data_IF_149032298276
#
_entry.id   IF_149032298276
#
_cell.length_a   1.000
_cell.length_b   1.000
_cell.length_c   1.000
_cell.angle_alpha   90.00
_cell.angle_beta   90.00
_cell.angle_gamma   90.00
#
_symmetry.space_group_name_H-M   'P 1'
#
loop_
_entity.id
_entity.type
_entity.pdbx_description
1 polymer ?
#
# COMPACT_ATOMS: atom_id res chain seq x y z
N UNK A 1 12.71 4.63 -38.44
CA UNK A 1 13.99 4.24 -37.27
C UNK A 1 14.05 2.98 -36.76
N UNK A 2 15.01 2.42 -37.72
CA UNK A 2 15.59 1.36 -37.42
C UNK A 2 15.86 0.78 -36.47
N UNK A 3 15.19 1.10 -35.39
CA UNK A 3 15.58 0.71 -33.85
C UNK A 3 15.34 -1.02 -33.38
N UNK A 4 16.43 -1.24 -32.73
CA UNK A 4 16.32 -3.20 -32.53
C UNK A 4 15.43 -3.25 -31.54
N UNK A 5 14.71 -4.22 -31.38
CA UNK A 5 14.08 -4.36 -30.04
C UNK A 5 14.50 -4.09 -28.42
N UNK A 6 15.87 -4.36 -28.05
CA UNK A 6 16.26 -4.30 -27.43
C UNK A 6 16.58 -3.17 -26.80
N UNK A 7 17.19 -2.29 -28.21
CA UNK A 7 17.19 -0.54 -27.79
C UNK A 7 16.02 -0.06 -27.37
N UNK A 8 14.88 -0.10 -28.42
CA UNK A 8 13.50 0.42 -27.82
C UNK A 8 12.79 -0.17 -26.42
N UNK A 9 13.23 -1.42 -26.02
CA UNK A 9 12.96 -1.99 -24.32
C UNK A 9 14.02 -1.27 -23.40
N UNK A 10 15.36 -0.80 -23.69
CA UNK A 10 16.21 0.05 -23.42
C UNK A 10 15.50 1.24 -23.01
N UNK A 11 15.14 2.32 -24.35
CA UNK A 11 14.29 3.34 -24.10
C UNK A 11 12.78 3.68 -23.44
N UNK A 12 12.46 2.73 -23.30
CA UNK A 12 11.24 2.70 -22.58
C UNK A 12 11.05 2.61 -20.90
N UNK A 13 12.09 1.32 -20.61
CA UNK A 13 12.96 1.28 -19.09
C UNK A 13 13.34 2.91 -18.62
N UNK A 14 14.01 3.45 -19.73
CA UNK A 14 14.62 5.22 -19.41
C UNK A 14 13.04 5.86 -19.31
N UNK A 15 12.04 5.94 -20.11
CA UNK A 15 11.04 6.41 -20.03
C UNK A 15 10.19 6.26 -18.45
N UNK A 16 10.27 4.96 -18.21
CA UNK A 16 9.74 4.92 -16.67
C UNK A 16 10.33 5.58 -15.59
N UNK A 17 11.99 5.43 -15.69
CA UNK A 17 12.31 5.90 -14.51
C UNK A 17 12.00 7.93 -14.63
N UNK A 18 12.15 8.03 -15.89
CA UNK A 18 11.76 9.65 -16.31
C UNK A 18 10.27 9.82 -15.67
N UNK A 19 9.40 9.25 -16.04
CA UNK A 19 7.92 9.50 -15.08
C UNK A 19 8.11 9.16 -13.69
N UNK A 20 8.64 7.92 -13.43
CA UNK A 20 8.40 7.87 -11.95
C UNK A 20 9.16 8.68 -11.29
N UNK A 21 10.47 9.20 -11.35
CA UNK A 21 10.82 10.26 -10.25
C UNK A 21 10.81 11.45 -11.06
N UNK A 22 9.60 11.47 -11.88
CA UNK A 22 9.17 13.14 -12.31
C UNK A 22 8.32 14.05 -11.41
N UNK A 23 9.45 15.55 -11.26
CA UNK A 23 9.27 16.32 -9.56
C UNK A 23 8.55 18.16 -10.61
N UNK A 24 8.25 17.71 -11.77
CA UNK A 24 7.21 19.09 -12.68
C UNK A 24 5.71 18.79 -12.12
N UNK A 25 5.38 19.36 -13.02
CA UNK A 25 3.44 19.86 -13.02
C UNK A 25 2.92 18.29 -13.92
N UNK A 26 2.15 17.50 -13.46
CA UNK A 26 1.44 16.58 -14.15
C UNK A 26 0.58 16.80 -15.19
N UNK A 27 0.50 18.31 -15.58
CA UNK A 27 -0.27 18.95 -16.21
C UNK A 27 0.27 19.99 -17.60
N UNK A 28 1.79 19.63 -17.22
CA UNK A 28 2.35 20.80 -18.07
C UNK A 28 2.35 19.53 -19.71
N UNK A 29 2.69 20.50 -20.81
CA UNK A 29 2.73 19.89 -21.84
C UNK A 29 3.77 18.71 -21.84
N UNK A 30 5.10 19.11 -21.20
CA UNK A 30 6.15 18.14 -21.05
C UNK A 30 5.89 17.09 -20.63
N UNK A 31 4.74 17.03 -19.66
CA UNK A 31 4.71 15.42 -18.83
C UNK A 31 3.89 15.12 -19.85
N UNK A 32 3.03 15.48 -20.85
CA UNK A 32 1.77 14.81 -21.28
C UNK A 32 2.85 14.36 -22.80
N UNK A 33 3.91 14.86 -23.11
CA UNK A 33 4.57 14.55 -24.18
C UNK A 33 5.59 13.14 -23.74
N UNK A 34 6.24 13.57 -22.43
CA UNK A 34 6.62 12.19 -22.42
C UNK A 34 5.93 10.86 -22.15
N UNK A 35 4.76 11.11 -21.48
CA UNK A 35 4.09 9.95 -21.58
C UNK A 35 3.47 9.66 -23.52
N UNK A 36 3.37 10.52 -23.54
CA UNK A 36 2.66 10.30 -25.49
C UNK A 36 4.43 9.10 -26.11
N UNK A 37 5.45 10.21 -25.94
CA UNK A 37 6.69 9.37 -26.67
C UNK A 37 7.07 7.84 -25.81
N UNK A 38 6.81 7.66 -24.86
CA UNK A 38 6.46 6.70 -23.97
C UNK A 38 5.74 5.47 -24.24
N UNK A 39 4.29 5.93 -24.22
CA UNK A 39 2.87 4.90 -25.23
C UNK A 39 4.01 4.40 -26.41
N UNK A 40 4.47 5.57 -27.23
CA UNK A 40 4.30 5.02 -28.50
C UNK A 40 5.49 4.33 -28.75
N UNK A 41 6.52 4.48 -27.88
CA UNK A 41 7.69 3.12 -27.95
C UNK A 41 7.30 1.99 -27.22
N UNK A 42 6.34 1.74 -26.66
CA UNK A 42 5.84 0.44 -25.92
C UNK A 42 4.92 -0.03 -27.21
N UNK A 43 4.53 0.60 -27.55
CA UNK A 43 2.99 0.58 -28.72
C UNK A 43 4.18 -0.51 -29.88
N UNK A 44 5.19 0.34 -30.37
CA UNK A 44 5.98 0.07 -31.13
C UNK A 44 7.13 -1.48 -30.91
N UNK A 45 7.52 -1.56 -29.52
CA UNK A 45 8.10 -2.46 -29.30
C UNK A 45 7.09 -4.02 -29.00
N UNK A 46 5.97 -3.71 -28.89
CA UNK A 46 4.24 -4.60 -28.89
C UNK A 46 4.61 -5.07 -30.06
N UNK A 47 4.54 -3.95 -31.49
CA UNK A 47 4.71 -4.46 -32.85
C UNK A 47 5.47 -5.53 -32.84
N UNK A 48 6.77 -4.70 -32.73
CA UNK A 48 7.96 -6.22 -33.01
C UNK A 48 7.49 -7.22 -32.40
N UNK A 49 7.53 -7.42 -31.17
CA UNK A 49 7.36 -8.70 -30.45
C UNK A 49 6.19 -9.74 -30.84
N UNK A 50 5.25 -8.83 -31.92
CA UNK A 50 4.12 -9.80 -32.61
C UNK A 50 4.85 -9.74 -33.99
N UNK A 51 5.55 -9.56 -34.68
CA UNK A 51 5.86 -9.60 -35.60
C UNK A 51 7.20 -10.49 -35.71
N UNK A 52 7.61 -10.92 -34.68
CA UNK A 52 9.10 -11.64 -34.50
C UNK A 52 8.11 -12.75 -33.88
N UNK A 53 6.81 -13.04 -32.95
CA UNK A 53 5.61 -14.25 -32.77
C UNK A 53 6.68 -14.96 -31.34
N UNK A 54 7.59 -13.77 -30.74
CA UNK A 54 8.03 -14.00 -29.38
C UNK A 54 7.49 -14.82 -28.56
N UNK A 55 5.81 -14.67 -28.53
CA UNK A 55 5.12 -15.58 -27.30
C UNK A 55 3.80 -16.34 -27.91
N UNK A 56 4.05 -17.63 -27.76
CA UNK A 56 2.64 -18.80 -28.36
C UNK A 56 2.07 -18.95 -26.81
N UNK A 57 0.87 -19.69 -26.91
CA UNK A 57 0.28 -20.22 -25.88
C UNK A 57 0.39 -21.03 -25.32
N UNK A 58 1.10 -22.00 -26.33
CA UNK A 58 1.62 -23.60 -25.41
C UNK A 58 3.05 -23.41 -25.40
N UNK A 59 3.71 -22.61 -25.17
CA UNK A 59 5.16 -22.45 -24.72
C UNK A 59 5.19 -22.05 -23.33
N UNK A 60 5.90 -22.43 -22.54
CA UNK A 60 6.36 -22.44 -21.01
C UNK A 60 7.61 -21.47 -21.15
N UNK A 61 7.90 -20.78 -19.56
CA UNK A 61 8.98 -20.02 -19.43
C UNK A 61 10.74 -20.15 -20.05
N UNK A 62 10.07 -21.77 -19.80
CA UNK A 62 11.40 -22.46 -20.45
C UNK A 62 11.86 -22.41 -21.80
N UNK A 63 11.03 -22.18 -22.73
CA UNK A 63 11.01 -22.14 -24.19
C UNK A 63 11.42 -20.75 -24.39
N UNK A 64 11.41 -19.42 -23.81
CA UNK A 64 11.76 -18.85 -23.78
C UNK A 64 13.48 -18.24 -23.30
N UNK A 65 14.29 -17.54 -24.29
CA UNK A 65 15.79 -17.10 -23.70
C UNK A 65 15.63 -16.32 -23.09
N UNK A 66 17.14 -16.33 -21.92
CA UNK A 66 16.97 -15.13 -20.94
C UNK A 66 16.42 -13.57 -20.78
N UNK A 67 16.40 -13.07 -22.31
CA UNK A 67 16.64 -11.97 -22.88
C UNK A 67 15.29 -11.35 -22.71
N UNK A 68 14.46 -12.51 -24.04
CA UNK A 68 13.03 -12.91 -24.46
C UNK A 68 12.32 -12.57 -23.12
N UNK A 69 12.33 -12.93 -21.94
CA UNK A 69 11.55 -13.27 -20.89
C UNK A 69 10.78 -11.72 -20.21
N UNK A 70 11.61 -10.82 -20.56
CA UNK A 70 11.83 -9.42 -19.89
C UNK A 70 10.34 -8.51 -20.99
N UNK A 71 10.06 -9.05 -21.90
CA UNK A 71 9.34 -8.26 -23.13
C UNK A 71 8.14 -8.51 -22.74
N UNK A 72 7.50 -9.91 -21.29
CA UNK A 72 6.96 -10.25 -20.94
C UNK A 72 5.85 -8.51 -19.71
N UNK A 73 6.60 -8.10 -19.45
CA UNK A 73 6.62 -6.75 -18.41
C UNK A 73 5.94 -5.71 -20.03
N UNK A 74 6.24 -5.94 -21.25
CA UNK A 74 5.19 -4.49 -22.14
C UNK A 74 4.00 -3.96 -22.05
N UNK A 75 2.95 -4.66 -21.44
CA UNK A 75 1.53 -4.34 -21.21
C UNK A 75 1.62 -3.93 -20.22
N UNK A 76 2.14 -4.05 -19.23
CA UNK A 76 2.16 -3.12 -17.61
C UNK A 76 2.98 -2.21 -18.08
N UNK A 77 3.74 -1.97 -18.46
CA UNK A 77 4.58 -0.87 -18.70
C UNK A 77 3.88 0.52 -19.87
N UNK A 78 2.68 -0.42 -20.62
CA UNK A 78 2.12 0.34 -21.45
C UNK A 78 0.90 1.14 -20.49
N UNK A 79 0.18 0.04 -19.54
CA UNK A 79 -0.67 0.39 -18.75
C UNK A 79 -0.46 1.01 -17.76
N UNK A 80 0.77 1.14 -17.15
CA UNK A 80 1.38 2.20 -16.22
C UNK A 80 1.40 3.35 -17.50
N UNK A 81 1.94 3.70 -17.95
CA UNK A 81 2.14 5.40 -18.71
C UNK A 81 0.65 5.43 -19.07
N UNK A 82 -0.36 4.46 -19.65
CA UNK A 82 -1.87 5.18 -19.60
C UNK A 82 -2.53 5.69 -18.29
N UNK A 83 -2.07 5.14 -17.34
CA UNK A 83 -2.42 4.69 -15.69
C UNK A 83 -2.23 6.31 -15.38
N UNK A 84 -0.47 6.95 -16.04
CA UNK A 84 -0.68 8.51 -15.36
C UNK A 84 -1.21 9.36 -16.78
N UNK A 85 -1.99 9.23 -17.72
CA UNK A 85 -2.62 10.35 -18.37
C UNK A 85 -3.48 10.74 -17.88
N UNK A 86 -4.39 12.43 -17.31
CA UNK A 86 -5.21 12.91 -17.18
C UNK A 86 -6.23 13.51 -18.01
N UNK A 87 -6.01 12.89 -19.23
CA UNK A 87 -7.03 13.73 -20.13
C UNK A 87 -7.86 12.51 -20.73
N UNK A 88 -9.19 12.50 -20.82
CA UNK A 88 -10.16 11.37 -20.92
C UNK A 88 -9.91 10.08 -19.84
N UNK A 89 -9.61 10.72 -18.29
CA UNK A 89 -9.19 9.90 -17.04
C UNK A 89 -9.98 8.63 -17.56
N UNK A 90 -11.24 8.58 -17.24
CA UNK A 90 -12.01 6.91 -17.23
C UNK A 90 -11.97 6.10 -18.12
N UNK A 91 -11.49 6.33 -19.70
CA UNK A 91 -11.08 5.63 -20.83
C UNK A 91 -9.57 5.27 -20.21
N UNK A 92 -8.54 6.36 -20.12
CA UNK A 92 -7.30 5.98 -19.89
C UNK A 92 -7.27 4.88 -18.54
N UNK A 93 -7.85 4.95 -17.50
CA UNK A 93 -8.21 3.53 -16.49
C UNK A 93 -8.48 2.74 -17.27
N UNK A 94 -9.63 2.37 -17.96
CA UNK A 94 -10.32 1.18 -18.80
C UNK A 94 -9.06 0.49 -19.52
N UNK A 95 -8.39 1.40 -20.42
CA UNK A 95 -7.23 1.03 -21.21
C UNK A 95 -5.93 0.46 -20.61
N UNK A 96 -5.67 1.26 -18.93
CA UNK A 96 -4.46 0.78 -18.49
C UNK A 96 -5.08 -0.69 -17.62
N UNK A 97 -6.26 -0.90 -17.26
CA UNK A 97 -6.77 -2.29 -16.39
C UNK A 97 -6.78 -3.04 -17.66
N UNK A 98 -7.37 -2.85 -18.87
CA UNK A 98 -7.42 -4.01 -19.90
C UNK A 98 -6.08 -4.65 -20.02
N UNK A 99 -4.67 -3.84 -20.08
CA UNK A 99 -3.21 -4.05 -20.79
C UNK A 99 -2.64 -4.92 -19.52
N UNK A 100 -3.24 -4.20 -18.04
CA UNK A 100 -2.44 -5.08 -16.76
C UNK A 100 -3.40 -6.56 -16.87
N UNK A 101 -4.72 -6.77 -17.61
CA UNK A 101 -5.09 -8.08 -17.49
C UNK A 101 -4.37 -8.83 -18.32
N UNK A 102 -4.22 -8.28 -19.60
CA UNK A 102 -3.20 -8.85 -20.48
C UNK A 102 -1.89 -9.22 -20.54
N UNK A 103 -1.50 -8.20 -19.95
CA UNK A 103 -0.14 -8.94 -18.78
C UNK A 103 0.21 -10.18 -17.77
N UNK A 104 -1.22 -10.03 -16.77
CA UNK A 104 -1.56 -11.05 -16.00
C UNK A 104 -1.78 -13.08 -16.18
N UNK A 105 -2.42 -12.62 -17.86
CA UNK A 105 -2.83 -13.46 -18.71
C UNK A 105 -1.56 -14.27 -19.31
N UNK A 106 -0.42 -12.77 -20.13
CA UNK A 106 0.59 -13.45 -20.21
C UNK A 106 1.50 -13.97 -19.44
N UNK A 107 1.93 -13.86 -18.15
CA UNK A 107 2.32 -14.36 -16.96
C UNK A 107 1.94 -15.77 -16.52
N UNK A 108 0.79 -16.03 -16.52
CA UNK A 108 -0.44 -16.81 -16.38
C UNK A 108 0.46 -18.32 -17.33
N UNK A 109 0.41 -17.75 -18.85
CA UNK A 109 0.25 -18.65 -20.18
C UNK A 109 1.54 -19.43 -19.41
N UNK A 110 2.81 -18.19 -18.79
CA UNK A 110 3.98 -18.74 -19.45
C UNK A 110 4.49 -19.10 -17.70
N UNK A 111 3.66 -19.74 -16.90
CA UNK A 111 3.76 -19.78 -15.63
C UNK A 111 4.59 -18.86 -14.74
N UNK A 112 4.62 -17.50 -14.66
CA UNK A 112 5.20 -16.69 -14.26
C UNK A 112 4.65 -16.24 -12.64
N UNK A 113 5.03 -16.97 -11.97
CA UNK A 113 4.32 -16.32 -10.36
C UNK A 113 5.00 -14.97 -9.76
N UNK A 114 4.00 -15.14 -8.74
CA UNK A 114 3.90 -13.86 -7.78
C UNK A 114 5.14 -14.11 -6.93
N UNK A 115 6.06 -13.20 -6.75
CA UNK A 115 7.25 -13.41 -5.51
C UNK A 115 6.33 -14.00 -3.95
N UNK A 116 7.27 -14.64 -3.38
CA UNK A 116 7.05 -15.14 -1.89
C UNK A 116 6.11 -14.66 -1.48
N UNK A 117 5.29 -15.68 -1.15
CA UNK A 117 3.72 -14.67 -0.08
C UNK A 117 2.66 -13.49 -0.68
N UNK A 118 2.97 -13.53 -2.01
CA UNK A 118 2.18 -12.33 -2.91
C UNK A 118 0.95 -13.59 -3.38
N UNK A 119 0.32 -12.90 -3.48
CA UNK A 119 -0.54 -13.75 -4.68
C UNK A 119 -1.51 -12.57 -5.49
N UNK A 120 -2.16 -12.69 -6.58
CA UNK A 120 -3.51 -12.34 -7.42
C UNK A 120 -4.31 -12.26 -6.36
N UNK A 121 -4.67 -10.61 -6.12
CA UNK A 121 -5.48 -10.19 -4.85
C UNK A 121 -7.28 -10.71 -5.84
N UNK A 122 -7.83 -11.10 -5.67
CA UNK A 122 -9.53 -11.08 -6.51
C UNK A 122 -10.27 -9.67 -5.44
N UNK A 123 -10.69 -8.42 -6.26
CA UNK A 123 -11.36 -7.33 -5.79
C UNK A 123 -12.61 -8.19 -5.52
N UNK A 124 -12.96 -8.91 -4.34
CA UNK A 124 -14.21 -9.42 -4.16
C UNK A 124 -14.49 -8.75 -2.76
N UNK A 125 -14.92 -7.18 -3.08
CA UNK A 125 -15.33 -6.18 -2.54
C UNK A 125 -17.11 -6.74 -2.12
N UNK A 126 -17.15 -7.42 -1.46
CA UNK A 126 -18.60 -7.95 -1.38
C UNK A 126 -19.25 -6.73 -0.07
N UNK A 127 -20.39 -6.21 -0.92
CA UNK A 127 -21.22 -5.28 -0.48
C UNK A 127 -21.40 -5.62 1.19
N UNK A 128 -20.43 -4.91 2.46
CA UNK A 128 -21.11 -4.87 3.41
C UNK A 128 -20.00 -4.52 4.16
N UNK A 129 -19.87 -4.22 5.91
CA UNK A 129 -18.98 -3.08 6.25
C UNK A 129 -17.63 -3.91 6.58
N UNK A 130 -16.60 -3.91 6.26
CA UNK A 130 -15.37 -4.64 6.32
C UNK A 130 -15.53 -4.91 8.04
N UNK A 131 -15.17 -6.25 8.49
CA UNK A 131 -14.88 -6.86 9.63
C UNK A 131 -13.66 -6.05 10.20
N UNK A 132 -13.17 -5.78 11.57
CA UNK A 132 -11.99 -5.64 12.02
C UNK A 132 -11.00 -6.86 11.41
N UNK A 133 -11.16 -8.22 11.10
CA UNK A 133 -10.05 -8.70 10.88
C UNK A 133 -10.03 -9.02 9.22
N UNK A 134 -10.95 -8.28 8.79
CA UNK A 134 -10.61 -8.22 7.23
C UNK A 134 -10.17 -7.09 6.92
N UNK A 135 -9.65 -5.96 8.04
CA UNK A 135 -8.75 -4.97 7.52
C UNK A 135 -7.77 -5.22 8.07
N UNK A 136 -7.08 -5.99 9.29
CA UNK A 136 -6.32 -6.53 9.52
C UNK A 136 -5.48 -7.39 8.44
N UNK A 137 -6.16 -8.46 7.71
CA UNK A 137 -6.20 -9.32 6.71
C UNK A 137 -5.66 -8.01 5.32
N UNK A 138 -6.29 -7.39 5.32
CA UNK A 138 -6.29 -6.53 3.88
C UNK A 138 -4.79 -5.70 4.03
N UNK A 139 -4.48 -5.48 5.30
CA UNK A 139 -3.05 -4.63 6.18
C UNK A 139 -1.93 -5.51 5.97
N UNK A 140 -2.24 -6.73 6.40
CA UNK A 140 -1.54 -7.86 6.08
C UNK A 140 -0.78 -8.00 4.74
N UNK A 141 -1.62 -8.81 3.77
CA UNK A 141 -1.37 -8.60 2.19
C UNK A 141 -0.72 -7.68 1.64
N UNK A 142 -1.31 -6.15 1.93
CA UNK A 142 -0.35 -4.80 1.28
C UNK A 142 0.96 -4.70 2.03
N UNK A 143 1.10 -5.29 3.51
CA UNK A 143 2.94 -5.08 4.01
C UNK A 143 3.30 -6.37 3.11
N UNK A 144 3.19 -7.41 2.79
CA UNK A 144 3.84 -8.07 2.52
C UNK A 144 4.21 -7.68 0.75
N UNK A 145 3.08 -7.62 0.04
CA UNK A 145 3.23 -6.82 -1.20
C UNK A 145 4.69 -5.58 -1.03
N UNK A 146 4.61 -4.89 -0.23
CA UNK A 146 5.40 -3.87 0.08
C UNK A 146 6.70 -4.33 0.11
N UNK A 147 6.56 -5.88 0.89
CA UNK A 147 8.16 -6.25 1.40
C UNK A 147 8.57 -6.89 0.15
N UNK A 148 7.76 -8.01 -0.58
CA UNK A 148 8.29 -8.53 -1.61
C UNK A 148 8.90 -7.91 -2.63
N UNK A 149 7.78 -6.42 -3.10
CA UNK A 149 8.65 -5.56 -4.29
C UNK A 149 9.58 -4.86 -3.70
N UNK A 150 10.09 -4.67 -2.63
CA UNK A 150 11.18 -3.90 -2.18
C UNK A 150 12.20 -4.99 -2.01
N UNK A 151 12.21 -6.29 -1.67
CA UNK A 151 13.07 -7.17 -1.89
C UNK A 151 13.45 -7.54 -3.30
N UNK A 152 12.80 -7.05 -4.43
CA UNK A 152 12.94 -7.71 -5.75
C UNK A 152 13.52 -6.34 -5.87
N UNK A 153 13.63 -5.39 -5.53
CA UNK A 153 14.17 -4.10 -6.09
C UNK A 153 15.50 -4.07 -5.95
N UNK A 154 16.03 -4.06 -4.43
CA UNK A 154 17.40 -4.48 -3.82
C UNK A 154 18.19 -5.49 -4.92
N UNK A 155 17.15 -6.58 -5.39
CA UNK A 155 17.75 -8.01 -5.75
C UNK A 155 18.24 -7.38 -7.34
N UNK A 156 16.98 -6.54 -7.91
CA UNK A 156 17.06 -6.15 -9.35
C UNK A 156 18.59 -5.34 -9.36
N UNK A 157 18.89 -4.28 -8.16
CA UNK A 157 19.90 -2.95 -8.02
C UNK A 157 21.02 -4.42 -8.16
N UNK A 158 21.29 -5.71 -7.50
CA UNK A 158 22.29 -5.99 -6.97
C UNK A 158 22.97 -6.57 -8.38
N UNK A 159 21.72 -7.46 -9.14
CA UNK A 159 21.85 -8.28 -10.35
C UNK A 159 22.30 -7.06 -11.83
N UNK A 160 21.88 -6.01 -11.24
CA UNK A 160 21.97 -4.81 -12.40
C UNK A 160 23.77 -4.57 -12.71
N UNK A 161 24.69 -4.50 -11.73
CA UNK A 161 25.60 -4.63 -11.98
C UNK A 161 26.43 -5.44 -12.54
N UNK A 162 25.77 -6.87 -12.68
CA UNK A 162 26.76 -7.98 -13.53
C UNK A 162 26.10 -7.71 -15.14
N UNK A 163 24.95 -7.37 -14.88
CA UNK A 163 24.01 -7.99 -16.24
C UNK A 163 24.71 -7.34 -16.93
N UNK A 164 25.35 -5.78 -17.75
CA UNK A 164 26.01 -5.12 -18.04
C UNK A 164 27.47 -5.61 -18.46
N UNK A 165 27.85 -6.69 -18.15
CA UNK A 165 29.19 -7.70 -18.23
C UNK A 165 29.47 -8.57 -19.10
N UNK A 166 30.26 -8.40 -20.03
CA UNK A 166 30.31 -9.19 -21.30
C UNK A 166 30.25 -10.95 -20.71
N UNK A 167 30.52 -11.10 -19.62
CA UNK A 167 31.07 -12.36 -19.83
C UNK A 167 29.80 -13.53 -18.72
N UNK A 168 28.79 -12.52 -18.37
CA UNK A 168 28.18 -12.91 -17.54
C UNK A 168 27.33 -14.02 -18.02
N UNK A 169 27.02 -15.09 -17.00
CA UNK A 169 26.20 -16.65 -17.02
C UNK A 169 24.96 -16.04 -17.21
N UNK A 170 24.29 -16.66 -18.29
CA UNK A 170 23.12 -16.89 -18.44
C UNK A 170 21.73 -17.14 -17.49
N UNK A 171 22.42 -17.45 -16.60
CA UNK A 171 21.37 -17.90 -14.80
C UNK A 171 21.33 -16.49 -14.29
N UNK A 172 22.10 -16.03 -14.18
CA UNK A 172 21.90 -14.25 -14.11
C UNK A 172 21.53 -13.51 -14.33
N UNK A 173 21.37 -13.49 -16.22
CA UNK A 173 20.74 -12.99 -16.83
C UNK A 173 19.15 -13.16 -17.05
N UNK A 174 18.82 -14.56 -16.66
CA UNK A 174 17.61 -15.49 -16.53
C UNK A 174 16.28 -14.75 -14.99
N UNK A 175 17.67 -14.72 -14.25
CA UNK A 175 16.92 -14.55 -12.60
C UNK A 175 16.84 -13.01 -12.94
N UNK A 176 17.50 -11.76 -13.47
CA UNK A 176 17.38 -10.59 -13.54
C UNK A 176 15.72 -9.70 -14.25
N UNK A 177 15.92 -10.95 -15.45
CA UNK A 177 14.76 -10.90 -16.20
C UNK A 177 13.38 -11.75 -15.97
N UNK A 178 13.70 -12.46 -15.15
CA UNK A 178 12.44 -13.24 -13.84
C UNK A 178 12.33 -11.99 -12.97
N UNK A 179 12.91 -11.66 -12.13
CA UNK A 179 13.02 -11.08 -11.23
C UNK A 179 12.06 -9.34 -11.92
N UNK A 180 12.56 -8.55 -12.76
CA UNK A 180 12.08 -7.89 -13.28
C UNK A 180 10.43 -8.00 -13.17
N UNK A 181 10.21 -8.80 -14.45
CA UNK A 181 8.39 -9.70 -14.58
C UNK A 181 8.26 -9.04 -13.34
N UNK A 182 8.70 -10.03 -12.18
CA UNK A 182 7.94 -10.32 -11.19
C UNK A 182 7.97 -8.91 -9.98
N UNK A 183 8.93 -7.96 -10.18
CA UNK A 183 8.52 -6.65 -10.48
C UNK A 183 7.39 -5.92 -10.01
N UNK A 184 7.08 -6.03 -11.78
CA UNK A 184 5.91 -5.67 -12.67
C UNK A 184 4.49 -6.25 -12.18
N UNK A 185 4.74 -7.57 -11.61
CA UNK A 185 3.72 -8.33 -11.39
C UNK A 185 2.67 -7.33 -9.86
N UNK A 186 3.93 -7.47 -8.53
CA UNK A 186 3.30 -6.43 -8.02
C UNK A 186 3.26 -5.16 -8.24
N UNK A 187 3.80 -4.49 -8.93
CA UNK A 187 3.56 -2.69 -9.16
C UNK A 187 1.68 -2.78 -9.77
N UNK A 188 1.89 -3.65 -11.07
CA UNK A 188 0.01 -3.77 -11.75
C UNK A 188 -0.65 -3.94 -11.01
N UNK A 189 -0.31 -5.20 -9.64
CA UNK A 189 -1.15 -5.51 -8.84
C UNK A 189 -1.75 -4.29 -7.77
N UNK A 190 -0.64 -3.91 -7.39
CA UNK A 190 -1.08 -1.98 -6.39
C UNK A 190 -2.44 -0.87 -7.59
N UNK A 191 -1.27 -1.05 -8.72
CA UNK A 191 -2.17 -0.40 -9.63
C UNK A 191 -3.88 -0.60 -10.05
N UNK A 192 -3.91 -1.84 -10.07
CA UNK A 192 -5.26 -2.64 -10.51
C UNK A 192 -6.14 -1.94 -9.33
N UNK A 193 -5.81 -2.34 -8.37
CA UNK A 193 -6.61 -2.12 -7.43
C UNK A 193 -6.99 -0.21 -6.97
N UNK A 194 -5.76 0.39 -7.00
CA UNK A 194 -6.34 1.59 -7.15
C UNK A 194 -6.98 2.27 -8.36
N UNK A 195 -6.65 1.77 -9.36
CA UNK A 195 -6.99 2.62 -11.04
C UNK A 195 -8.82 2.04 -10.79
N UNK A 196 -8.90 0.89 -10.07
CA UNK A 196 -10.43 0.35 -9.65
C UNK A 196 -11.65 1.31 -8.89
N UNK A 197 -10.79 1.32 -7.97
CA UNK A 197 -11.30 2.93 -6.71
C UNK A 197 -11.35 3.65 -7.60
N UNK A 198 -10.82 4.39 -8.32
CA UNK A 198 -10.54 5.86 -8.83
C UNK A 198 -12.08 5.79 -9.60
N UNK A 199 -12.03 4.23 -10.51
CA UNK A 199 -13.24 3.78 -11.47
C UNK A 199 -14.47 4.15 -11.24
N UNK A 200 -14.88 3.21 -9.79
CA UNK A 200 -15.76 3.56 -8.84
C UNK A 200 -16.13 4.20 -8.49
N UNK A 201 -15.42 5.84 -8.13
CA UNK A 201 -15.38 7.21 -7.66
C UNK A 201 -15.85 8.00 -8.88
N UNK A 202 -14.99 8.01 -9.96
CA UNK A 202 -15.22 8.50 -10.82
C UNK A 202 -17.21 8.33 -11.49
N UNK A 203 -16.94 7.01 -12.00
CA UNK A 203 -18.75 6.44 -12.14
C UNK A 203 -20.05 6.98 -10.80
N UNK A 204 -19.48 7.41 -9.77
CA UNK A 204 -20.88 7.80 -8.96
C UNK A 204 -20.37 9.47 -9.00
N UNK A 205 -19.40 9.98 -9.38
CA UNK A 205 -19.48 11.46 -9.21
C UNK A 205 -20.08 11.72 -10.60
N UNK A 206 -20.03 10.95 -11.75
CA UNK A 206 -20.37 11.65 -13.00
C UNK A 206 -22.28 11.61 -13.11
N UNK A 207 -22.78 10.59 -11.73
CA UNK A 207 -24.01 10.12 -11.88
C UNK A 207 -24.76 11.39 -10.91
N UNK A 208 -24.02 12.65 -10.29
CA UNK A 208 -24.48 13.32 -9.28
C UNK A 208 -24.90 14.29 -11.05
N UNK A 209 -25.86 14.35 -11.17
CA UNK A 209 -26.22 15.23 -12.17
C UNK A 209 -27.05 16.41 -11.40
N UNK A 210 -25.92 17.63 -12.18
CA UNK A 210 -26.23 19.26 -11.58
C UNK A 210 -27.96 19.40 -11.22
N UNK A 211 -28.84 18.88 -11.82
CA UNK A 211 -30.05 19.09 -12.21
C UNK A 211 -30.77 18.49 -10.80
N UNK A 212 -30.24 17.76 -9.91
CA UNK A 212 -30.77 17.21 -8.89
C UNK A 212 -30.22 17.73 -7.68
N UNK A 213 -29.36 18.69 -7.59
CA UNK A 213 -28.76 19.00 -6.05
C UNK A 213 -29.88 20.26 -5.65
N UNK A 214 -30.72 19.65 -5.35
CA UNK A 214 -31.45 20.46 -4.22
C UNK A 214 -30.70 20.30 -2.74
N UNK A 215 -29.57 20.79 -2.98
CA UNK A 215 -28.75 20.94 -1.48
C UNK A 215 -29.13 22.17 -0.98
N UNK A 216 -29.99 21.72 -0.26
CA UNK A 216 -30.56 22.51 1.03
C UNK A 216 -28.93 22.95 1.48
N UNK A 217 -28.31 24.06 0.94
CA UNK A 217 -26.84 24.41 1.33
C UNK A 217 -27.04 24.20 3.22
N UNK A 218 -26.14 23.68 3.38
CA UNK A 218 -26.05 23.29 4.80
C UNK A 218 -25.14 23.86 4.74
N UNK A 219 -24.86 24.83 5.66
CA UNK A 219 -24.24 25.91 6.33
C UNK A 219 -22.75 25.03 6.09
N UNK A 220 -21.95 25.26 5.32
CA UNK A 220 -20.55 24.75 5.69
C UNK A 220 -20.00 24.33 7.43
N UNK A 221 -19.89 23.43 7.18
CA UNK A 221 -19.73 22.53 8.74
C UNK A 221 -18.88 23.59 9.20
N UNK A 222 -18.89 24.19 10.36
CA UNK A 222 -18.09 24.90 10.86
C UNK A 222 -17.69 24.43 11.92
N UNK A 223 -15.89 24.18 11.43
CA UNK A 223 -14.63 23.25 12.38
C UNK A 223 -15.38 23.85 13.90
N UNK A 224 -14.79 22.87 14.78
CA UNK A 224 -14.69 23.00 16.53
C UNK A 224 -13.87 21.84 16.84
N UNK A 225 -13.10 22.77 17.73
CA UNK A 225 -12.19 22.52 18.47
C UNK A 225 -12.44 21.57 19.78
N UNK A 226 -12.25 20.07 20.17
CA UNK A 226 -12.60 19.42 20.96
C UNK A 226 -11.48 19.56 22.27
N UNK A 227 -11.60 20.33 22.69
CA UNK A 227 -10.21 20.50 24.03
C UNK A 227 -10.83 19.93 25.33
N UNK A 228 -9.45 18.83 25.95
CA UNK A 228 -9.87 18.19 27.32
C UNK A 228 -10.08 19.09 28.43
N UNK A 229 -9.60 20.32 28.45
CA UNK A 229 -10.09 20.80 29.77
C UNK A 229 -10.98 22.19 29.46
N UNK A 230 -11.86 22.53 30.45
CA UNK A 230 -12.27 23.99 30.35
C UNK A 230 -11.40 24.88 29.76
N UNK A 231 -10.08 24.64 30.86
CA UNK A 231 -9.30 25.97 30.93
C UNK A 231 -9.09 26.04 29.44
N UNK A 232 -8.90 25.34 28.40
CA UNK A 232 -7.89 24.96 27.49
C UNK A 232 -9.21 25.39 26.47
N UNK A 233 -10.92 25.58 26.67
CA UNK A 233 -11.78 25.80 25.54
C UNK A 233 -12.02 27.13 26.17
N UNK A 234 -11.47 27.65 27.05
CA UNK A 234 -11.51 29.15 27.42
C UNK A 234 -10.34 29.63 26.75
N UNK A 235 -8.87 29.62 26.84
CA UNK A 235 -8.16 29.89 26.12
C UNK A 235 -7.77 30.04 24.39
N UNK A 236 -8.77 28.77 23.78
CA UNK A 236 -8.70 28.85 22.57
C UNK A 236 -10.04 29.78 21.82
N UNK A 237 -11.00 30.12 23.25
CA UNK A 237 -12.39 30.95 22.88
C UNK A 237 -11.85 31.96 22.61
N UNK A 238 -10.83 32.23 23.65
CA UNK A 238 -10.47 33.73 24.03
C UNK A 238 -9.54 34.45 22.80
N UNK A 239 -10.39 34.60 21.64
CA UNK A 239 -9.46 35.90 20.54
C UNK A 239 -10.70 36.31 19.42
N UNK A 240 -10.88 36.95 18.68
CA UNK A 240 -11.13 37.24 17.49
C UNK A 240 -10.88 36.97 16.08
N UNK A 241 -11.13 35.88 15.11
CA UNK A 241 -12.53 35.19 15.57
C UNK A 241 -12.30 34.24 16.32
N UNK A 242 -12.91 33.67 17.90
CA UNK A 242 -13.13 32.98 18.59
C UNK A 242 -13.14 31.60 18.12
N UNK A 243 -12.39 30.51 17.15
CA UNK A 243 -12.22 29.47 17.47
C UNK A 243 -13.76 28.58 18.13
N UNK A 244 -14.79 27.94 17.56
CA UNK A 244 -15.64 27.11 18.49
C UNK A 244 -15.20 26.28 19.13
N UNK A 245 -14.88 26.14 20.55
CA UNK A 245 -14.36 25.36 21.10
C UNK A 245 -15.08 24.59 22.27
N UNK A 246 -15.34 23.32 22.06
CA UNK A 246 -16.14 22.34 23.41
C UNK A 246 -15.41 21.54 23.92
N UNK A 247 -15.45 21.46 25.37
CA UNK A 247 -14.75 20.04 26.55
C UNK A 247 -15.31 19.20 25.59
N UNK A 248 -14.46 17.90 26.61
CA UNK A 248 -14.87 16.65 25.81
C UNK A 248 -16.07 16.13 26.87
N UNK A 249 -16.40 16.75 27.88
CA UNK A 249 -17.30 16.49 28.55
C UNK A 249 -18.62 17.15 28.06
N UNK A 250 -18.82 18.21 27.39
CA UNK A 250 -19.60 19.04 27.01
C UNK A 250 -19.92 18.09 25.55
N UNK A 251 -18.98 17.74 24.84
CA UNK A 251 -19.51 17.12 23.68
C UNK A 251 -20.28 15.97 23.56
N UNK A 252 -19.43 15.14 25.15
CA UNK A 252 -20.28 13.76 25.29
C UNK A 252 -22.07 13.98 25.59
N UNK A 253 -22.09 15.00 26.83
CA UNK A 253 -23.60 15.15 26.60
C UNK A 253 -24.60 15.61 25.84
N UNK A 254 -23.60 15.99 24.58
CA UNK A 254 -24.41 17.05 23.39
C UNK A 254 -25.04 15.48 22.48
N UNK A 255 -24.08 14.79 22.67
CA UNK A 255 -23.87 13.16 22.00
C UNK A 255 -25.07 12.40 22.72
N UNK A 256 -24.94 12.43 24.22
CA UNK A 256 -25.63 11.75 24.75
C UNK A 256 -27.10 12.55 24.47
N UNK A 257 -27.61 13.47 24.35
CA UNK A 257 -28.70 14.62 24.83
C UNK A 257 -29.35 14.41 22.84
N UNK A 258 -28.66 13.86 21.92
CA UNK A 258 -28.93 13.69 20.40
C UNK A 258 -28.99 12.17 20.00
N UNK A 259 -29.00 11.13 21.16
CA UNK A 259 -29.62 9.82 21.01
C UNK A 259 -28.19 8.94 20.60
N UNK A 260 -27.21 9.40 20.43
CA UNK A 260 -25.80 8.91 19.50
C UNK A 260 -24.99 7.76 20.90
N UNK A 261 -24.64 8.52 21.99
CA UNK A 261 -23.98 8.03 23.09
C UNK A 261 -24.95 7.68 24.05
N UNK A 262 -24.41 6.23 24.54
CA UNK A 262 -25.55 5.74 25.76
C UNK A 262 -25.32 6.94 27.39
N UNK A 263 -26.17 7.07 27.84
CA UNK A 263 -26.15 7.96 29.18
C UNK A 263 -25.25 7.16 30.26
N UNK A 264 -24.36 8.00 30.98
CA UNK A 264 -23.72 7.16 31.87
C UNK A 264 -24.67 6.57 32.66
N UNK A 265 -24.03 5.14 32.96
CA UNK A 265 -24.73 4.18 33.96
C UNK A 265 -23.92 4.63 34.80
N UNK A 266 -25.13 4.71 35.97
CA UNK A 266 -24.63 4.68 37.48
C UNK A 266 -23.43 3.97 37.67
N UNK A 267 -22.17 4.17 38.11
CA UNK A 267 -21.91 3.59 38.51
C UNK A 267 -21.58 3.31 40.13
N UNK A 268 -22.16 2.13 40.27
CA UNK A 268 -22.21 1.62 41.70
C UNK A 268 -20.82 0.87 41.57
N UNK A 269 -20.18 1.75 43.12
CA UNK A 269 -19.02 1.92 44.00
C UNK A 269 -18.73 0.69 44.24
N UNK A 270 -18.67 -0.31 43.24
CA UNK A 270 -17.93 -1.83 43.49
C UNK A 270 -16.90 -2.35 43.01
N UNK A 271 -15.84 -2.49 43.63
CA UNK A 271 -14.73 -3.36 43.07
C UNK A 271 -13.85 -2.49 41.70
N UNK A 272 -12.55 -2.01 41.72
CA UNK A 272 -11.15 -2.40 41.11
C UNK A 272 -11.68 -2.98 39.21
N UNK A 273 -11.59 -1.89 38.82
CA UNK A 273 -11.24 -1.43 37.42
C UNK A 273 -9.94 -0.60 36.85
N UNK A 274 -9.18 -0.78 35.97
CA UNK A 274 -8.29 -0.04 35.56
C UNK A 274 -8.88 1.18 34.98
N UNK A 275 -8.90 2.16 35.04
CA UNK A 275 -8.86 3.77 34.02
C UNK A 275 -7.50 3.58 33.66
N UNK A 276 -7.62 3.51 32.17
CA UNK A 276 -6.36 3.48 31.36
C UNK A 276 -6.40 4.94 31.19
N UNK A 277 -5.50 5.66 32.34
CA UNK A 277 -5.49 7.04 31.85
C UNK A 277 -4.09 7.28 31.20
N UNK A 278 -4.07 7.49 30.16
CA UNK A 278 -3.00 7.90 29.33
C UNK A 278 -2.21 8.89 30.70
N UNK A 279 -1.27 8.27 31.51
CA UNK A 279 -0.61 9.58 32.18
C UNK A 279 0.64 9.21 31.34
N UNK A 280 1.05 11.14 30.68
CA UNK A 280 2.27 11.30 30.16
C UNK A 280 3.15 10.72 31.34
N UNK A 281 4.43 10.06 31.41
CA UNK A 281 5.34 9.60 32.41
C UNK A 281 5.84 10.82 32.63
N UNK A 282 5.81 11.02 34.02
CA UNK A 282 6.50 12.81 34.79
C UNK A 282 8.18 12.11 33.91
N UNK A 283 8.53 13.53 34.70
CA UNK A 283 10.48 13.36 33.97
C UNK A 283 10.91 12.29 35.30
N UNK A 284 10.44 12.15 36.26
CA UNK A 284 10.96 11.72 37.26
C UNK A 284 10.69 9.97 36.69
N UNK A 285 9.66 9.77 36.84
CA UNK A 285 9.23 8.44 36.13
C UNK A 285 9.72 7.54 35.03
N UNK A 286 9.94 8.66 33.91
CA UNK A 286 10.97 8.20 32.61
C UNK A 286 11.98 8.31 33.17
N UNK A 287 12.83 8.72 34.19
CA UNK A 287 14.50 8.72 34.42
C UNK A 287 14.27 7.55 35.41
N UNK A 288 13.26 7.06 35.44
CA UNK A 288 13.21 5.75 36.46
C UNK A 288 13.16 4.20 36.06
N UNK A 289 12.37 4.89 34.94
CA UNK A 289 12.37 4.08 33.64
C UNK A 289 13.34 3.09 33.04
N UNK A 290 14.43 4.45 32.88
CA UNK A 290 15.68 4.44 31.96
C UNK A 290 16.63 3.54 32.98
N UNK A 291 16.71 3.86 34.47
CA UNK A 291 17.30 3.61 35.66
C UNK A 291 16.76 1.65 35.12
N UNK A 292 15.66 1.44 35.59
CA UNK A 292 15.12 -0.19 35.31
C UNK A 292 15.70 -0.47 34.28
N UNK A 293 15.83 -0.27 33.40
CA UNK A 293 15.59 -0.65 31.78
C UNK A 293 17.52 -0.77 32.12
N UNK A 294 18.72 -0.01 32.14
CA UNK A 294 20.08 -0.10 32.21
C UNK A 294 20.42 -1.31 33.39
N UNK A 295 19.60 -1.10 34.78
CA UNK A 295 19.88 -2.45 35.41
C UNK A 295 19.65 -3.75 35.05
N UNK A 296 18.48 -3.86 34.39
CA UNK A 296 17.73 -4.90 33.37
C UNK A 296 19.04 -5.46 32.54
N UNK A 297 19.65 -4.37 31.59
CA UNK A 297 20.13 -4.90 30.86
C UNK A 297 21.93 -4.73 31.01
N UNK A 298 21.85 -4.52 32.52
CA UNK A 298 23.71 -4.48 33.32
C UNK A 298 23.40 -6.15 33.49
N UNK A 299 21.95 -6.90 33.78
CA UNK A 299 21.59 -7.94 34.83
C UNK A 299 21.63 -8.79 33.04
N UNK A 300 21.32 -8.51 32.05
CA UNK A 300 21.50 -9.93 31.26
C UNK A 300 22.81 -9.78 30.85
N UNK A 301 23.84 -8.72 30.77
CA UNK A 301 24.92 -8.79 30.25
C UNK A 301 26.32 -9.48 31.41
N UNK A 302 25.24 -9.66 32.70
CA UNK A 302 26.39 -10.11 33.28
C UNK A 302 26.16 -11.69 33.31
N UNK A 303 24.90 -12.55 32.44
CA UNK A 303 24.60 -13.72 32.73
C UNK A 303 24.10 -14.39 34.12
N UNK A 304 23.11 -13.39 34.78
CA UNK A 304 22.42 -13.78 35.75
C UNK A 304 21.52 -15.43 36.01
N UNK A 305 21.76 -15.90 36.89
CA UNK A 305 21.16 -17.41 36.41
C UNK A 305 19.89 -17.11 36.68
N UNK A 306 19.17 -15.93 37.71
CA UNK A 306 17.35 -15.92 37.74
C UNK A 306 17.19 -15.43 36.50
N UNK A 307 17.92 -14.37 35.78
CA UNK A 307 17.36 -13.96 34.61
C UNK A 307 17.70 -14.88 33.59
N UNK A 308 18.32 -15.39 33.53
CA UNK A 308 18.21 -16.92 32.33
C UNK A 308 17.36 -17.34 32.32
N UNK A 309 16.82 -18.13 33.66
CA UNK A 309 15.74 -19.07 33.78
C UNK A 309 14.41 -18.82 33.90
N UNK A 310 14.55 -17.08 33.81
CA UNK A 310 13.04 -16.35 33.29
C UNK A 310 13.05 -16.32 31.87
N UNK A 311 13.84 -15.96 31.28
CA UNK A 311 13.78 -15.97 29.77
C UNK A 311 13.34 -17.34 29.11
N UNK A 312 13.82 -17.93 29.61
CA UNK A 312 13.90 -19.37 29.31
C UNK A 312 12.05 -20.38 29.62
N UNK A 313 11.85 -19.55 31.05
CA UNK A 313 10.41 -19.92 30.97
C UNK A 313 9.26 -19.45 30.63
N UNK A 314 9.96 -18.01 30.00
CA UNK A 314 8.87 -16.83 29.11
C UNK A 314 8.91 -17.83 27.34
N UNK A 315 9.78 -18.42 27.02
CA UNK A 315 10.11 -19.27 25.95
C UNK A 315 9.13 -20.31 25.71
N UNK A 316 9.59 -21.03 26.99
CA UNK A 316 8.52 -22.34 26.88
C UNK A 316 7.26 -22.06 27.04
N UNK A 317 6.91 -20.94 28.02
CA UNK A 317 5.51 -20.18 28.01
C UNK A 317 4.66 -19.98 26.28
N UNK A 318 5.64 -19.15 25.43
CA UNK A 318 5.11 -18.82 24.20
C UNK A 318 5.25 -20.27 23.25
N UNK A 319 5.96 -20.97 23.31
CA UNK A 319 5.71 -22.10 22.72
C UNK A 319 4.83 -22.79 22.42
N UNK A 320 3.96 -23.12 23.91
CA UNK A 320 3.13 -23.76 24.70
C UNK A 320 1.60 -23.06 24.44
N UNK A 321 1.88 -21.43 24.45
CA UNK A 321 0.59 -20.48 24.02
C UNK A 321 0.97 -19.77 22.80
N UNK A 322 0.50 -20.76 21.27
CA UNK A 322 0.80 -20.33 20.31
C UNK A 322 -0.25 -18.61 20.19
N UNK A 323 0.14 -17.93 20.00
CA UNK A 323 -0.19 -16.41 19.41
C UNK A 323 -1.78 -16.26 19.29
N UNK A 324 -2.84 -16.16 19.52
CA UNK A 324 -4.20 -16.20 19.26
C UNK A 324 -5.34 -17.14 20.20
N UNK A 325 -4.64 -18.05 21.40
CA UNK A 325 -5.24 -18.98 21.69
C UNK A 325 -6.01 -18.69 22.84
N UNK A 326 -6.36 -17.61 23.24
CA UNK A 326 -7.43 -16.89 24.18
C UNK A 326 -8.50 -16.11 23.17
N UNK A 327 -8.50 -15.77 21.88
CA UNK A 327 -9.91 -15.45 21.46
C UNK A 327 -10.93 -16.73 20.37
N UNK A 328 -11.11 -17.34 21.23
CA UNK A 328 -11.77 -18.41 20.41
C UNK A 328 -13.33 -18.40 20.58
N UNK A 329 -13.71 -17.58 22.04
CA UNK A 329 -14.92 -17.70 22.11
C UNK A 329 -15.68 -16.81 21.11
N UNK A 330 -15.19 -15.98 20.32
CA UNK A 330 -16.40 -15.61 18.99
C UNK A 330 -16.52 -16.54 17.61
N UNK A 331 -16.28 -17.52 18.01
CA UNK A 331 -16.02 -18.05 16.47
C UNK A 331 -17.26 -18.93 16.19
N UNK A 332 -18.67 -18.85 16.67
CA UNK A 332 -19.80 -19.46 16.54
C UNK A 332 -20.76 -18.62 15.49
#
# INVERSE_FOLDING_TARGET
MNDRLPDVFAQILKKYSEVADYKGSYTEPKFKDLLRIACQLCENAMSMVNELRLFSKNESLDDLSSTEIRYICLPALLGYFNSQKNDDRPSCIRLALSLYKDFFKLCSDYGVLFPDGVSLEKSNRISGQPSMSDLAHDREVKIKRYKSKKALEERLEKLASYVDQPHIDEETKREFNLTLVQKWLCIAQDDIISLQNELDILSKGSSINEDNINVTRSEPLRPFIITRSAAQAAVFGAGYPSLPTMTIEEFYDQQVAAGLLPPPKPIVQSGSGPNVRRIDPSAEEREAEEKKKAKQDELEDADDPDMLSKARSFDDFKDEHRRGSGNRMNRA
#
